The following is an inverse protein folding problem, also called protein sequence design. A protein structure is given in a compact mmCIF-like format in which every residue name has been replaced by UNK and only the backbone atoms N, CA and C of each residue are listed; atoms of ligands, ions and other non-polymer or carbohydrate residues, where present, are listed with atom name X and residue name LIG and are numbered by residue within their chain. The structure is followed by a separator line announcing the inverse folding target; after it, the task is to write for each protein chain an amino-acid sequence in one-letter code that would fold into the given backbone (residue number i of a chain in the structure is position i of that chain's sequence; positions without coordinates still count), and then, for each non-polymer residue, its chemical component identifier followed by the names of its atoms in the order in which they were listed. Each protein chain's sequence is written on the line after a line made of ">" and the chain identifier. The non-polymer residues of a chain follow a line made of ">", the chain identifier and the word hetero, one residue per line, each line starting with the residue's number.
data_IF_748065838971
#
_entry.id   IF_748065838971
#
_cell.length_a   1.000
_cell.length_b   1.000
_cell.length_c   1.000
_cell.angle_alpha   90.00
_cell.angle_beta   90.00
_cell.angle_gamma   90.00
#
_symmetry.space_group_name_H-M   'P 1'
#
loop_
_entity.id
_entity.type
_entity.pdbx_description
1 polymer ?
#
# COMPACT_ATOMS: atom_id res chain seq x y z
N UNK A 1 -12.98 -14.33 -11.82
CA UNK A 1 -12.11 -13.36 -11.90
C UNK A 1 -11.19 -13.15 -11.06
N UNK A 2 -9.26 -13.26 -11.05
CA UNK A 2 -8.64 -12.94 -10.19
C UNK A 2 -9.27 -11.61 -9.27
N UNK A 3 -9.24 -11.43 -8.07
CA UNK A 3 -9.13 -9.93 -7.30
C UNK A 3 -7.91 -9.22 -7.03
N UNK A 4 -8.14 -8.25 -8.13
CA UNK A 4 -6.37 -7.62 -7.58
C UNK A 4 -5.96 -7.47 -5.74
N UNK A 5 -4.74 -6.98 -5.54
CA UNK A 5 -4.54 -7.08 -4.08
C UNK A 5 -4.04 -5.25 -3.80
N UNK A 6 -4.47 -5.10 -2.50
CA UNK A 6 -3.87 -3.99 -1.72
C UNK A 6 -3.14 -4.32 -0.71
N UNK A 7 -2.12 -3.23 -1.27
CA UNK A 7 -0.78 -3.80 -0.20
C UNK A 7 -0.69 -2.54 1.18
N UNK A 8 -0.61 -2.77 1.78
CA UNK A 8 -1.04 -1.74 3.25
C UNK A 8 0.18 -2.18 4.16
N UNK A 9 0.78 -0.69 3.90
CA UNK A 9 1.97 -0.49 4.65
C UNK A 9 0.88 0.28 6.15
N UNK A 10 1.04 -0.70 7.39
CA UNK A 10 0.76 0.00 8.61
C UNK A 10 1.54 0.11 9.94
N UNK A 11 1.43 1.42 10.18
CA UNK A 11 1.86 1.82 11.39
C UNK A 11 0.82 1.31 12.49
N UNK A 12 -0.42 1.99 12.70
CA UNK A 12 -1.13 1.91 13.79
C UNK A 12 -2.40 1.11 13.62
N UNK A 13 -2.74 0.15 14.33
CA UNK A 13 -3.52 -1.01 14.48
C UNK A 13 -4.70 -0.49 14.26
N UNK A 14 -5.53 0.54 14.67
CA UNK A 14 -6.76 1.24 15.17
C UNK A 14 -7.21 1.49 13.79
N UNK A 15 -6.75 1.74 12.63
CA UNK A 15 -7.03 2.04 11.52
C UNK A 15 -8.01 1.11 10.70
N UNK A 16 -9.24 1.33 10.48
CA UNK A 16 -10.11 0.50 9.44
C UNK A 16 -9.70 0.43 8.09
N UNK A 17 -9.04 -0.78 7.54
CA UNK A 17 -8.67 -0.80 6.60
C UNK A 17 -9.60 -1.67 5.47
N UNK A 18 -10.96 -2.16 6.30
CA UNK A 18 -12.01 -2.96 5.39
C UNK A 18 -12.38 -1.92 4.08
N UNK A 19 -12.80 -0.61 4.29
CA UNK A 19 -12.90 0.12 2.90
C UNK A 19 -12.21 -0.10 1.57
N UNK A 20 -10.80 -0.29 2.09
CA UNK A 20 -9.90 -0.67 1.05
C UNK A 20 -10.11 -1.73 0.03
N UNK A 21 -10.97 -3.24 0.78
CA UNK A 21 -11.22 -3.98 0.29
C UNK A 21 -12.27 -4.59 -1.01
N UNK A 22 -12.83 -3.16 -1.25
CA UNK A 22 -13.32 -2.56 -2.56
C UNK A 22 -12.41 -3.18 -3.81
N UNK A 23 -11.36 -2.93 -3.54
CA UNK A 23 -10.13 -2.39 -4.46
C UNK A 23 -9.74 -4.15 -4.78
N UNK A 24 -9.40 -4.60 -3.60
CA UNK A 24 -8.81 -5.69 -4.03
C UNK A 24 -8.68 -6.72 -2.40
N UNK A 25 -7.80 -7.78 -2.40
CA UNK A 25 -7.49 -8.55 -1.40
C UNK A 25 -6.39 -7.47 -0.71
N UNK A 26 -7.02 -7.35 1.04
CA UNK A 26 -5.70 -6.47 1.71
C UNK A 26 -4.45 -7.83 2.58
N UNK A 27 -2.84 -6.98 1.92
CA UNK A 27 -2.29 -7.47 2.27
C UNK A 27 -0.99 -6.74 3.06
N UNK A 28 -1.11 -7.05 4.12
CA UNK A 28 -0.23 -5.87 5.25
C UNK A 28 1.25 -6.46 5.27
N UNK A 29 2.22 -5.49 4.58
CA UNK A 29 3.37 -5.62 4.57
C UNK A 29 4.01 -5.70 6.01
N UNK A 30 3.32 -4.99 7.19
CA UNK A 30 4.55 -5.00 8.09
C UNK A 30 3.49 -5.14 9.17
N UNK A 31 4.02 -5.77 10.22
CA UNK A 31 3.30 -5.84 11.29
C UNK A 31 3.05 -4.15 12.20
N UNK A 32 2.07 -4.25 12.36
CA UNK A 32 1.80 -2.92 13.37
C UNK A 32 2.58 -2.73 14.91
N UNK A 33 3.03 -1.21 14.19
CA UNK A 33 4.29 -0.71 15.05
C UNK A 33 6.00 -0.91 14.74
N UNK A 34 5.79 -2.14 14.05
CA UNK A 34 7.08 -1.94 13.23
C UNK A 34 7.54 -0.84 12.26
N UNK A 35 8.85 -0.21 12.63
CA UNK A 35 9.11 1.15 12.29
C UNK A 35 10.67 0.45 11.31
N UNK A 36 10.41 1.08 10.40
CA UNK A 36 11.47 0.58 9.49
C UNK A 36 12.65 0.70 9.38
N UNK A 37 13.43 1.80 10.40
CA UNK A 37 14.60 2.35 10.78
C UNK A 37 15.10 1.74 12.16
N UNK A 38 14.05 0.74 13.11
CA UNK A 38 14.24 -0.32 13.68
C UNK A 38 15.41 -1.46 12.79
N UNK A 39 14.44 -1.93 11.87
CA UNK A 39 15.24 -3.36 11.34
C UNK A 39 14.88 -3.43 9.89
N UNK A 40 15.98 -1.71 8.86
CA UNK A 40 16.10 -1.99 7.74
C UNK A 40 16.40 -3.09 6.44
N UNK A 41 16.85 -3.83 6.88
CA UNK A 41 17.60 -4.95 6.09
C UNK A 41 16.25 -5.85 5.73
N UNK A 42 16.45 -6.42 6.87
CA UNK A 42 14.73 -7.85 6.86
C UNK A 42 13.12 -6.92 6.41
N UNK A 43 12.96 -5.67 6.79
CA UNK A 43 11.94 -5.01 6.48
C UNK A 43 11.88 -4.98 4.82
N UNK A 44 12.63 -4.66 4.32
CA UNK A 44 13.22 -4.53 3.00
C UNK A 44 13.03 -6.20 1.92
N UNK A 45 13.20 -6.89 2.66
CA UNK A 45 13.65 -8.43 2.30
C UNK A 45 11.89 -8.64 1.87
N UNK A 46 11.27 -8.36 3.29
CA UNK A 46 9.59 -8.91 3.15
C UNK A 46 9.09 -8.01 2.47
N UNK A 47 9.36 -6.86 2.32
CA UNK A 47 8.54 -6.06 1.37
C UNK A 47 8.50 -6.28 0.16
N UNK A 48 10.02 -6.94 -0.42
CA UNK A 48 10.21 -7.28 -2.39
C UNK A 48 9.83 -8.18 -1.85
N UNK A 49 9.69 -9.31 -1.29
CA UNK A 49 9.12 -10.52 -1.17
C UNK A 49 7.46 -10.51 -1.39
N UNK A 50 6.75 -9.83 -0.83
CA UNK A 50 5.50 -9.85 -0.85
C UNK A 50 5.18 -8.99 -1.90
N UNK A 51 6.05 -7.85 -2.87
CA UNK A 51 5.70 -7.39 -4.31
C UNK A 51 6.19 -7.83 -5.20
N UNK A 52 6.90 -9.39 -5.07
CA UNK A 52 7.72 -9.70 -5.72
C UNK A 52 6.62 -10.37 -7.64
N UNK A 53 5.63 -10.25 -7.57
CA UNK A 53 4.34 -10.45 -8.07
C UNK A 53 3.46 -9.14 -8.25
N UNK A 54 3.75 -8.27 -7.94
CA UNK A 54 3.20 -7.08 -8.07
C UNK A 54 2.32 -6.87 -9.82
N UNK A 55 1.33 -6.72 -9.94
CA UNK A 55 0.93 -6.26 -11.41
C UNK A 55 0.14 -4.77 -11.41
N UNK A 56 -0.68 -5.07 -12.37
CA UNK A 56 -1.37 -3.32 -12.78
C UNK A 56 -2.78 -3.49 -12.58
N UNK A 57 -3.43 -4.94 -11.63
CA UNK A 57 -4.28 -4.90 -10.95
C UNK A 57 -4.50 -4.49 -9.75
N UNK A 58 -2.87 -4.62 -8.51
CA UNK A 58 -2.65 -4.69 -7.51
C UNK A 58 -2.44 -2.66 -7.30
N UNK A 59 -2.29 -2.91 -5.84
CA UNK A 59 -2.37 -1.33 -5.64
C UNK A 59 -1.61 -1.00 -4.09
N UNK A 60 -0.83 -0.29 -4.05
CA UNK A 60 -0.51 0.39 -2.73
C UNK A 60 -1.21 1.06 -1.83
N UNK A 61 -1.67 0.69 -0.71
CA UNK A 61 -2.06 1.99 0.27
C UNK A 61 -0.91 2.36 1.03
N UNK A 62 -0.69 3.81 1.05
CA UNK A 62 0.18 4.22 1.45
C UNK A 62 -0.15 4.63 3.00
N UNK A 63 -0.17 3.74 4.09
CA UNK A 63 -0.57 4.56 5.44
C UNK A 63 0.57 3.89 6.79
N UNK A 64 1.48 4.89 6.99
CA UNK A 64 2.26 4.77 7.98
C UNK A 64 3.53 5.22 7.80
N UNK A 65 4.73 4.54 8.34
CA UNK A 65 5.91 4.86 8.37
C UNK A 65 6.36 5.31 6.78
N UNK A 66 7.06 7.01 6.35
CA UNK A 66 7.25 7.23 5.23
C UNK A 66 8.33 6.11 4.64
N UNK A 67 9.43 5.62 5.34
CA UNK A 67 10.95 5.13 4.72
C UNK A 67 9.80 3.73 3.94
N UNK A 68 8.76 3.17 4.86
CA UNK A 68 8.17 1.70 4.41
C UNK A 68 7.53 2.35 3.19
N UNK A 69 6.60 3.43 3.27
CA UNK A 69 6.21 3.86 2.47
C UNK A 69 6.73 3.89 0.85
N UNK A 70 7.93 4.51 0.88
CA UNK A 70 8.90 4.49 -0.27
C UNK A 70 9.48 3.52 -0.72
N UNK A 71 9.87 2.62 0.11
CA UNK A 71 10.50 1.37 -0.27
C UNK A 71 9.06 -0.03 -0.48
N UNK A 72 8.44 0.36 -0.57
CA UNK A 72 7.00 -0.40 -0.97
C UNK A 72 6.59 0.48 -2.52
N UNK A 73 6.71 1.70 -3.09
CA UNK A 73 6.81 1.84 -4.36
C UNK A 73 7.78 1.73 -4.95
N UNK A 74 8.87 1.31 -5.07
CA UNK A 74 10.18 1.44 -5.29
C UNK A 74 9.58 -0.10 -5.94
N UNK A 75 10.08 -1.05 -4.85
CA UNK A 75 9.84 -2.59 -4.64
C UNK A 75 8.66 -2.49 -6.06
N UNK A 76 7.56 -1.92 -5.81
CA UNK A 76 6.19 -2.30 -6.79
C UNK A 76 6.17 -2.13 -8.05
N UNK A 77 7.16 -0.72 -8.45
CA UNK A 77 7.35 -0.07 -9.48
C UNK A 77 8.59 -1.32 -9.89
N UNK A 78 9.76 -1.80 -9.45
CA UNK A 78 10.44 -2.69 -9.53
C UNK A 78 9.69 -4.31 -10.20
N UNK A 79 8.79 -4.28 -9.79
CA UNK A 79 8.23 -5.68 -9.82
C UNK A 79 7.58 -5.63 -11.63
N UNK A 80 6.86 -4.28 -11.66
CA UNK A 80 6.08 -4.45 -12.55
C UNK A 80 6.10 -2.84 -13.58
N UNK A 81 7.52 -3.33 -14.16
CA UNK A 81 8.32 -2.41 -15.29
C UNK A 81 8.29 -0.87 -14.95
N UNK A 82 8.47 -0.58 -13.99
CA UNK A 82 8.51 1.11 -13.53
C UNK A 82 7.11 1.44 -13.04
N UNK A 83 5.96 0.75 -13.04
CA UNK A 83 4.54 0.89 -12.99
C UNK A 83 3.87 0.50 -11.63
N UNK A 84 3.19 1.39 -11.47
CA UNK A 84 2.11 0.81 -9.87
C UNK A 84 0.75 1.78 -10.04
N UNK A 85 -0.06 0.86 -9.01
CA UNK A 85 -0.97 2.38 -8.97
C UNK A 85 -1.00 2.26 -7.58
N UNK A 86 -1.51 3.33 -7.13
CA UNK A 86 -1.50 3.82 -4.94
C UNK A 86 -3.22 4.07 -5.33
N UNK A 87 -3.55 4.07 -3.79
CA UNK A 87 -5.28 4.01 -3.00
C UNK A 87 -4.95 5.57 -2.12
N UNK A 88 -5.24 6.61 -2.76
CA UNK A 88 -5.04 7.28 -1.89
C UNK A 88 -6.51 7.90 -0.90
N UNK A 89 -6.23 7.69 0.19
CA UNK A 89 -7.47 8.39 1.36
C UNK A 89 -7.53 9.78 1.64
N UNK A 90 -8.76 10.43 1.35
CA UNK A 90 -9.09 11.52 1.73
C UNK A 90 -9.77 11.21 2.82
N UNK A 91 -9.49 11.90 4.11
CA UNK A 91 -9.49 12.20 5.22
C UNK A 91 -11.23 12.92 5.68
N UNK A 92 -10.53 14.43 4.57
CA UNK A 92 -11.43 14.75 4.50
C UNK A 92 -12.74 14.97 3.98
N UNK A 93 -12.33 14.46 2.88
CA UNK A 93 -14.07 14.27 1.96
C UNK A 93 -14.50 12.98 2.97
N UNK A 94 -13.85 12.12 3.47
CA UNK A 94 -14.86 11.21 4.16
C UNK A 94 -15.37 11.65 5.55
N UNK A 95 -14.59 12.40 6.01
CA UNK A 95 -15.96 13.61 6.93
C UNK A 95 -16.67 13.90 6.59
N UNK A 96 -16.56 14.67 5.31
CA UNK A 96 -17.39 15.52 4.95
C UNK A 96 -18.69 14.07 4.66
N UNK A 97 -18.47 13.42 3.98
CA UNK A 97 -19.74 12.76 3.68
C UNK A 97 -20.41 11.57 4.45
N UNK A 98 -19.36 11.58 5.35
CA UNK A 98 -19.42 10.13 6.34
C UNK A 98 -19.52 9.04 5.89
N UNK A 99 -18.63 8.28 4.94
CA UNK A 99 -18.45 7.09 3.90
C UNK A 99 -16.71 7.55 3.78
N UNK A 100 -15.99 6.20 3.94
CA UNK A 100 -14.95 6.50 3.18
C UNK A 100 -14.80 6.54 2.05
N UNK A 101 -13.29 7.77 1.48
CA UNK A 101 -13.61 8.27 -0.01
C UNK A 101 -12.13 7.87 -0.25
N UNK A 102 -11.98 7.58 -1.11
CA UNK A 102 -10.54 6.79 -1.62
C UNK A 102 -10.64 7.36 -3.59
N UNK A 103 -9.26 7.71 -3.67
CA UNK A 103 -8.88 7.52 -5.16
C UNK A 103 -7.55 6.98 -6.07
N UNK A 104 -7.74 6.30 -6.81
CA UNK A 104 -6.57 5.91 -7.78
C UNK A 104 -5.86 6.86 -8.11
N UNK A 105 -4.18 6.94 -8.25
CA UNK A 105 -3.36 7.63 -8.38
C UNK A 105 -2.16 6.58 -9.57
N UNK A 106 -2.58 6.67 -10.70
CA UNK A 106 -1.47 5.63 -11.34
C UNK A 106 -0.10 6.48 -11.25
N UNK A 107 0.90 5.77 -11.23
CA UNK A 107 2.07 6.16 -10.95
C UNK A 107 3.54 5.37 -12.28
N UNK A 108 3.20 6.08 -13.41
CA UNK A 108 4.06 5.79 -13.96
C UNK A 108 5.08 6.10 -14.55
N UNK A 109 6.08 5.69 -14.70
CA UNK A 109 7.41 6.48 -15.73
C UNK A 109 6.91 7.12 -16.87
N UNK A 110 6.93 8.22 -17.26
CA UNK A 110 6.49 8.65 -18.45
C UNK A 110 7.68 8.21 -19.36
#
# INVERSE_FOLDING_TARGET
>A
MKKGRVFIIQEDSRKNFLPAADYGELVFLLPAGDQVFLNAVPTIQKIRTALRDFSDDDFILPNGDPAGIGIACVEAARANGGRYAMIKFDRQMSKDRGVPVYYVVPCNHA
#
